data_IF_690224544727
#
_entry.id   IF_690224544727
#
_cell.length_a   1.000
_cell.length_b   1.000
_cell.length_c   1.000
_cell.angle_alpha   90.00
_cell.angle_beta   90.00
_cell.angle_gamma   90.00
#
_symmetry.space_group_name_H-M   'P 1'
#
loop_
_entity.id
_entity.type
_entity.pdbx_description
1 polymer ?
#
# COMPACT_ATOMS: atom_id res chain seq x y z
N UNK A 1 -13.60 8.76 14.63
CA UNK A 1 -12.89 9.08 13.45
C UNK A 1 -13.64 10.36 13.13
N UNK A 2 -15.10 10.75 13.18
CA UNK A 2 -15.48 11.83 12.77
C UNK A 2 -15.32 13.21 14.08
N UNK A 3 -14.92 12.76 15.45
CA UNK A 3 -14.60 14.16 16.26
C UNK A 3 -13.01 14.24 15.87
N UNK A 4 -12.08 13.76 15.52
CA UNK A 4 -10.62 13.21 15.49
C UNK A 4 -10.35 14.32 14.49
N UNK A 5 -11.35 14.09 13.13
CA UNK A 5 -11.01 14.52 11.96
C UNK A 5 -11.52 16.39 11.99
N UNK A 6 -12.33 16.79 12.97
CA UNK A 6 -13.11 17.85 13.38
C UNK A 6 -12.04 18.45 14.24
N UNK A 7 -11.29 18.02 14.94
CA UNK A 7 -10.09 18.43 16.13
C UNK A 7 -8.98 18.86 15.03
N UNK A 8 -8.64 17.75 14.41
CA UNK A 8 -7.55 18.38 13.02
C UNK A 8 -7.84 19.09 11.79
N UNK A 9 -7.83 19.63 11.31
CA UNK A 9 -8.48 20.55 9.78
C UNK A 9 -7.39 20.31 8.97
N UNK A 10 -6.26 19.97 8.94
CA UNK A 10 -5.26 20.18 8.31
C UNK A 10 -5.50 18.43 7.75
N UNK A 11 -6.24 17.41 7.68
CA UNK A 11 -6.61 16.70 6.89
C UNK A 11 -7.63 16.79 6.37
N UNK A 12 -7.83 17.06 4.97
CA UNK A 12 -8.69 16.97 3.92
C UNK A 12 -8.83 15.31 3.48
N UNK A 13 -10.24 14.21 3.18
CA UNK A 13 -10.24 13.23 3.25
C UNK A 13 -11.09 13.54 1.76
N UNK A 14 -9.99 12.75 0.76
CA UNK A 14 -10.64 12.59 -0.50
C UNK A 14 -11.09 10.99 -1.24
N UNK A 15 -12.45 10.82 -1.48
CA UNK A 15 -12.87 9.35 -2.01
C UNK A 15 -12.90 8.91 -2.87
N UNK A 16 -12.66 8.17 -3.15
CA UNK A 16 -12.76 7.48 -4.96
C UNK A 16 -14.35 7.22 -5.05
N UNK A 17 -14.89 7.54 -6.40
CA UNK A 17 -16.17 7.29 -6.90
C UNK A 17 -16.50 5.97 -6.44
N UNK A 18 -17.65 5.82 -6.09
CA UNK A 18 -18.32 4.33 -6.08
C UNK A 18 -17.81 3.32 -7.39
N UNK A 19 -17.10 1.99 -7.13
CA UNK A 19 -17.03 1.31 -8.10
C UNK A 19 -15.23 1.91 -8.74
N UNK A 20 -14.91 2.86 -8.33
CA UNK A 20 -13.54 3.06 -9.25
C UNK A 20 -12.42 3.07 -8.33
N UNK A 21 -12.39 1.93 -7.32
CA UNK A 21 -11.11 1.02 -6.68
C UNK A 21 -9.70 0.70 -7.55
N UNK A 22 -10.30 0.68 -8.66
CA UNK A 22 -9.20 0.75 -9.70
C UNK A 22 -7.91 1.86 -9.82
N UNK A 23 -8.73 3.05 -9.26
CA UNK A 23 -7.53 3.98 -9.25
C UNK A 23 -7.15 4.38 -8.03
N UNK A 24 -7.40 3.21 -6.83
CA UNK A 24 -6.74 3.25 -5.73
C UNK A 24 -5.35 2.89 -5.55
N UNK A 25 -4.58 3.95 -5.42
CA UNK A 25 -3.06 3.46 -5.67
C UNK A 25 -2.85 3.07 -4.17
N UNK A 26 -3.14 2.26 -3.21
CA UNK A 26 -3.16 1.58 -2.16
C UNK A 26 -3.43 0.19 -2.25
N UNK A 27 -4.06 -0.04 -3.36
CA UNK A 27 -4.92 -1.43 -3.36
C UNK A 27 -3.66 -2.25 -4.82
N UNK A 28 -3.74 -0.91 -5.88
CA UNK A 28 -2.29 -1.33 -6.39
C UNK A 28 -1.21 -1.46 -5.72
N UNK A 29 -0.53 -0.67 -4.96
CA UNK A 29 0.64 -1.46 -3.72
C UNK A 29 0.58 -2.46 -3.06
N UNK A 30 -0.54 -2.73 -2.86
CA UNK A 30 -0.93 -4.34 -1.94
C UNK A 30 -0.72 -5.49 -3.30
N UNK A 31 -0.78 -5.07 -4.28
CA UNK A 31 -1.21 -6.42 -5.27
C UNK A 31 0.30 -6.49 -5.57
N UNK A 32 1.46 -5.72 -5.43
CA UNK A 32 2.79 -5.53 -5.74
C UNK A 32 3.22 -6.32 -4.84
N UNK A 33 3.18 -5.94 -3.64
CA UNK A 33 3.58 -6.96 -2.46
C UNK A 33 3.25 -7.95 -2.81
N UNK A 34 2.03 -8.11 -2.83
CA UNK A 34 1.83 -9.44 -2.85
C UNK A 34 2.54 -10.71 -3.67
N UNK A 35 2.36 -9.77 -5.39
CA UNK A 35 3.59 -10.64 -6.28
C UNK A 35 4.45 -11.05 -6.00
N UNK A 36 5.39 -9.52 -5.45
CA UNK A 36 6.49 -9.82 -5.42
C UNK A 36 7.26 -10.53 -4.08
N UNK A 37 6.99 -10.43 -3.31
CA UNK A 37 6.92 -10.57 -1.85
C UNK A 37 6.34 -12.07 -1.04
N UNK A 38 5.08 -11.80 -1.49
CA UNK A 38 4.06 -12.95 -0.49
C UNK A 38 4.22 -14.23 -1.69
N UNK A 39 3.88 -14.15 -2.85
CA UNK A 39 3.61 -15.31 -3.59
C UNK A 39 5.01 -16.19 -4.04
N UNK A 40 5.77 -15.22 -3.73
CA UNK A 40 7.89 -15.93 -3.92
C UNK A 40 8.50 -16.17 -2.85
N UNK A 41 7.57 -16.25 -1.46
CA UNK A 41 8.35 -16.02 -0.48
C UNK A 41 7.86 -17.30 0.42
N UNK A 42 8.89 -17.80 0.75
CA UNK A 42 8.64 -19.17 1.45
C UNK A 42 9.16 -18.45 3.15
N UNK A 43 8.04 -18.56 4.27
CA UNK A 43 8.07 -18.16 5.02
C UNK A 43 8.28 -19.07 6.80
N UNK A 44 8.55 -19.33 7.52
CA UNK A 44 8.99 -20.57 8.44
C UNK A 44 8.76 -20.23 9.46
N UNK A 45 8.20 -18.73 10.13
CA UNK A 45 8.31 -17.79 11.14
C UNK A 45 7.25 -16.89 10.72
N UNK A 46 6.21 -16.26 11.91
CA UNK A 46 6.21 -14.84 11.69
C UNK A 46 7.40 -14.07 11.70
N UNK A 47 8.00 -14.01 12.77
CA UNK A 47 9.30 -13.14 12.20
C UNK A 47 10.58 -12.92 10.96
N UNK A 48 10.15 -14.26 10.17
CA UNK A 48 10.62 -14.45 8.79
C UNK A 48 9.89 -13.03 7.89
N UNK A 49 8.35 -13.55 8.03
CA UNK A 49 7.51 -12.72 7.51
C UNK A 49 7.43 -11.14 7.55
N UNK A 50 7.53 -10.87 8.40
CA UNK A 50 7.57 -9.45 9.44
C UNK A 50 8.97 -9.00 8.55
N UNK A 51 10.03 -9.94 8.80
CA UNK A 51 11.23 -9.21 8.26
C UNK A 51 11.17 -8.86 6.44
N UNK A 52 10.81 -10.01 5.79
CA UNK A 52 11.02 -9.83 4.44
C UNK A 52 9.91 -8.57 4.40
N UNK A 53 8.61 -8.49 4.47
CA UNK A 53 7.88 -7.01 4.46
C UNK A 53 8.74 -6.38 4.77
N UNK A 54 9.19 -6.13 5.87
CA UNK A 54 9.92 -4.57 6.47
C UNK A 54 10.73 -4.40 4.88
N UNK A 55 11.67 -5.29 4.86
CA UNK A 55 12.82 -5.25 3.70
C UNK A 55 12.08 -4.67 2.24
N UNK A 56 10.82 -5.49 1.86
CA UNK A 56 10.19 -5.26 0.83
C UNK A 56 9.74 -3.56 0.68
N UNK A 57 9.19 -3.26 1.89
CA UNK A 57 8.72 -2.01 1.70
C UNK A 57 10.17 -0.91 1.77
N UNK A 58 11.06 -1.18 2.18
CA UNK A 58 12.27 -0.32 2.27
C UNK A 58 13.07 -0.17 0.54
N UNK A 59 13.36 -1.52 0.05
CA UNK A 59 13.47 -1.79 -1.31
C UNK A 59 12.48 -0.74 -2.33
N UNK A 60 11.11 -0.88 -2.14
CA UNK A 60 9.99 -0.18 -2.62
C UNK A 60 10.11 1.04 -2.78
N UNK A 61 10.58 1.91 -1.31
CA UNK A 61 10.53 2.95 -0.85
C UNK A 61 11.58 3.98 -2.07
N UNK A 62 12.48 3.00 -1.67
CA UNK A 62 14.19 3.73 -2.36
C UNK A 62 13.80 3.76 -4.06
N UNK A 63 13.26 2.61 -4.59
CA UNK A 63 13.07 2.69 -5.76
C UNK A 63 11.46 3.13 -6.73
N UNK A 64 10.71 3.87 -5.95
CA UNK A 64 9.52 4.35 -5.97
C UNK A 64 9.24 5.25 -6.92
N UNK A 65 8.25 4.86 -7.85
CA UNK A 65 8.33 5.36 -9.55
C UNK A 65 6.54 5.67 -9.42
N UNK A 66 6.25 6.66 -9.40
CA UNK A 66 4.79 6.77 -10.00
C UNK A 66 3.59 5.65 -11.06
N UNK A 67 2.59 5.58 -10.64
CA UNK A 67 2.26 4.47 -11.40
C UNK A 67 1.76 5.18 -12.81
N UNK A 68 2.15 5.07 -13.79
CA UNK A 68 1.91 5.00 -15.24
C UNK A 68 0.58 4.42 -15.62
N UNK A 69 -0.23 4.92 -15.53
CA UNK A 69 -1.58 4.49 -16.19
C UNK A 69 -1.70 4.62 -17.14
N UNK A 70 -1.83 3.37 -18.03
CA UNK A 70 -2.17 3.24 -19.35
C UNK A 70 -4.03 4.01 -19.62
N UNK A 71 -4.30 4.42 -20.91
CA UNK A 71 -5.69 4.83 -21.78
C UNK A 71 -5.83 3.07 -21.82
#
# INVERSE_FOLDING_TARGET
VHKWLLAHPRFQLHFTPTYSSWINQVERWFAELERRCLERGVFCSLGDLKTALEDWIKVWNDEARPFKWTK
#
